data_IF_690340099224
#
_entry.id   IF_690340099224
#
_cell.length_a   1.000
_cell.length_b   1.000
_cell.length_c   1.000
_cell.angle_alpha   90.00
_cell.angle_beta   90.00
_cell.angle_gamma   90.00
#
_symmetry.space_group_name_H-M   'P 1'
#
loop_
_entity.id
_entity.type
_entity.pdbx_description
1 polymer ?
#
# COMPACT_ATOMS: atom_id res chain seq x y z
N UNK A 1 -30.52 -13.62 7.52
CA UNK A 1 -29.27 -12.96 6.39
C UNK A 1 -29.86 -12.58 5.38
N UNK A 2 -30.18 -13.73 4.75
CA UNK A 2 -31.07 -13.29 3.09
C UNK A 2 -31.35 -11.52 2.84
N UNK A 3 -32.62 -11.74 3.81
CA UNK A 3 -33.81 -10.06 4.20
C UNK A 3 -32.32 -9.04 3.91
N UNK A 4 -31.63 -8.71 4.79
CA UNK A 4 -30.49 -7.68 4.57
C UNK A 4 -29.49 -7.32 3.01
N UNK A 5 -29.25 -8.54 2.53
CA UNK A 5 -28.69 -8.14 1.32
C UNK A 5 -29.81 -7.91 0.53
N UNK A 6 -30.47 -8.47 0.04
CA UNK A 6 -31.56 -8.21 -0.71
C UNK A 6 -32.33 -6.57 -0.12
N UNK A 7 -32.43 -6.17 0.89
CA UNK A 7 -32.60 -4.96 1.02
C UNK A 7 -31.42 -3.80 0.80
N UNK A 8 -30.50 -4.29 0.92
CA UNK A 8 -28.92 -3.72 0.39
C UNK A 8 -29.31 -3.39 -1.19
N UNK A 9 -29.75 -4.67 -1.65
CA UNK A 9 -29.57 -4.30 -3.31
C UNK A 9 -30.21 -3.43 -3.93
N UNK A 10 -31.94 -3.47 -3.05
CA UNK A 10 -32.76 -2.89 -3.46
C UNK A 10 -32.56 -1.58 -2.87
N UNK A 11 -32.47 -1.01 -2.24
CA UNK A 11 -31.77 0.36 -1.68
C UNK A 11 -30.41 0.81 -2.61
N UNK A 12 -30.11 0.52 -3.16
CA UNK A 12 -28.47 0.75 -4.66
C UNK A 12 -29.41 0.48 -5.96
N UNK A 13 -30.23 -0.13 -5.93
CA UNK A 13 -30.60 -0.37 -7.36
C UNK A 13 -32.01 1.01 -7.54
N UNK A 14 -32.59 1.26 -6.58
CA UNK A 14 -33.73 2.18 -6.27
C UNK A 14 -33.37 3.15 -6.68
N UNK A 15 -31.84 3.63 -6.65
CA UNK A 15 -31.14 5.41 -6.62
C UNK A 15 -31.54 5.89 -7.79
N UNK A 16 -32.55 6.73 -7.53
CA UNK A 16 -32.39 7.63 -8.94
C UNK A 16 -32.06 9.82 -8.78
N UNK A 17 -30.93 9.67 -7.42
CA UNK A 17 -30.32 10.54 -7.57
C UNK A 17 -29.51 10.89 -8.59
N UNK A 18 -28.89 12.59 -8.32
CA UNK A 18 -27.86 13.24 -9.21
C UNK A 18 -26.17 12.25 -9.10
N UNK A 19 -25.99 12.30 -10.48
CA UNK A 19 -24.90 11.47 -10.51
C UNK A 19 -23.83 11.43 -9.04
N UNK A 20 -23.06 10.27 -9.06
CA UNK A 20 -22.41 9.95 -7.51
C UNK A 20 -21.23 9.16 -8.16
N UNK A 21 -20.03 10.43 -7.14
CA UNK A 21 -18.88 9.73 -7.15
C UNK A 21 -18.13 9.66 -5.76
N UNK A 22 -17.89 8.41 -5.71
CA UNK A 22 -17.68 7.53 -4.31
C UNK A 22 -15.97 7.67 -4.69
N UNK A 23 -15.03 8.31 -3.83
CA UNK A 23 -13.94 7.78 -3.81
C UNK A 23 -13.20 6.89 -2.39
N UNK A 24 -12.41 5.80 -2.70
CA UNK A 24 -12.55 5.07 -1.44
C UNK A 24 -10.51 5.56 -1.40
N UNK A 25 -9.63 5.60 -0.43
CA UNK A 25 -7.99 5.36 0.00
C UNK A 25 -7.14 4.37 0.80
N UNK A 26 -8.12 3.74 0.55
CA UNK A 26 -7.41 1.96 0.83
C UNK A 26 -7.10 1.06 0.00
N UNK A 27 -5.87 0.34 0.01
CA UNK A 27 -5.79 -0.71 -1.03
C UNK A 27 -6.45 -1.84 -0.73
N UNK A 28 -7.00 -2.43 0.75
CA UNK A 28 -7.82 -3.51 1.20
C UNK A 28 -9.24 -3.10 0.45
N UNK A 29 -9.32 -1.79 0.43
CA UNK A 29 -11.36 -1.62 -0.16
C UNK A 29 -11.08 -1.48 -1.53
N UNK A 30 -10.09 -1.35 -2.10
CA UNK A 30 -9.89 -1.64 -3.89
C UNK A 30 -9.71 -3.26 -3.51
N UNK A 31 -9.00 -3.80 -3.61
CA UNK A 31 -8.66 -5.72 -3.21
C UNK A 31 -10.14 -6.02 -3.40
N UNK A 32 -10.98 -5.81 -2.44
CA UNK A 32 -12.30 -5.94 -1.93
C UNK A 32 -13.57 -5.78 -3.04
N UNK A 33 -13.59 -4.70 -3.12
CA UNK A 33 -14.35 -3.87 -4.13
C UNK A 33 -14.15 -4.74 -5.55
N UNK A 34 -13.32 -5.25 -6.02
CA UNK A 34 -13.04 -5.81 -7.41
C UNK A 34 -13.40 -7.24 -6.25
N UNK A 35 -12.79 -8.05 -5.78
CA UNK A 35 -12.97 -9.24 -5.78
C UNK A 35 -14.06 -9.52 -5.56
N UNK A 36 -15.09 -8.93 -4.89
CA UNK A 36 -16.73 -9.26 -5.03
C UNK A 36 -17.67 -8.47 -6.06
N UNK A 37 -16.92 -7.78 -6.92
CA UNK A 37 -17.91 -7.13 -8.12
C UNK A 37 -18.24 -6.04 -7.93
N UNK A 38 -18.05 -5.03 -6.69
CA UNK A 38 -19.05 -4.69 -6.16
C UNK A 38 -19.59 -3.14 -7.03
N UNK A 39 -18.59 -2.86 -8.07
CA UNK A 39 -18.85 -1.68 -9.10
C UNK A 39 -19.80 -2.33 -10.02
N UNK A 40 -19.81 -3.49 -10.38
CA UNK A 40 -20.58 -4.06 -11.41
C UNK A 40 -22.53 -4.29 -11.01
N UNK A 41 -22.17 -3.98 -9.93
CA UNK A 41 -23.59 -4.22 -8.52
C UNK A 41 -24.18 -2.43 -8.67
N UNK A 42 -23.59 -1.74 -9.23
CA UNK A 42 -23.88 -0.04 -8.94
C UNK A 42 -24.25 0.23 -9.68
N UNK A 43 -25.54 1.32 -10.12
CA UNK A 43 -26.37 1.78 -11.08
C UNK A 43 -25.64 2.86 -11.76
N UNK A 44 -25.92 2.82 -13.01
CA UNK A 44 -25.40 3.71 -14.20
C UNK A 44 -24.83 5.15 -13.39
N UNK A 45 -25.61 5.87 -12.69
CA UNK A 45 -25.51 6.95 -11.77
C UNK A 45 -24.26 7.08 -10.88
N UNK A 46 -23.87 5.64 -10.40
CA UNK A 46 -22.75 6.08 -9.50
C UNK A 46 -21.91 5.15 -9.69
N UNK A 47 -20.77 6.10 -9.47
CA UNK A 47 -19.11 5.54 -9.89
C UNK A 47 -18.49 5.42 -8.70
N UNK A 48 -17.34 3.89 -8.54
CA UNK A 48 -16.53 4.15 -7.48
C UNK A 48 -15.15 4.24 -8.05
N UNK A 49 -14.20 5.08 -7.18
CA UNK A 49 -12.82 5.49 -7.90
C UNK A 49 -11.85 4.98 -6.62
N UNK A 50 -10.99 4.42 -7.02
CA UNK A 50 -9.78 4.14 -6.44
C UNK A 50 -8.76 5.00 -6.11
N UNK A 51 -9.01 5.86 -4.87
CA UNK A 51 -8.14 6.54 -4.97
C UNK A 51 -6.45 6.04 -4.73
N UNK A 52 -5.33 7.14 -3.87
CA UNK A 52 -3.92 6.78 -3.56
C UNK A 52 -4.22 6.27 -2.14
N UNK A 53 -4.60 4.88 -2.25
CA UNK A 53 -4.57 4.27 -1.06
C UNK A 53 -3.59 3.38 -0.55
N UNK A 54 -2.44 3.11 -1.07
CA UNK A 54 -0.99 2.36 -1.35
C UNK A 54 -0.06 3.25 -0.89
N UNK A 55 0.56 3.51 0.32
CA UNK A 55 1.50 4.24 0.89
C UNK A 55 2.37 3.92 0.51
N UNK A 56 2.89 2.73 0.18
CA UNK A 56 4.41 2.16 -0.61
C UNK A 56 4.19 2.99 -2.30
N UNK A 57 2.99 2.75 -2.67
CA UNK A 57 3.07 3.91 -4.28
C UNK A 57 2.88 5.02 -4.13
N UNK A 58 2.90 6.16 -3.09
CA UNK A 58 2.90 7.21 -3.10
C UNK A 58 4.02 7.72 -2.50
N UNK A 59 5.38 6.72 -2.16
CA UNK A 59 6.48 7.04 -1.52
C UNK A 59 7.13 7.74 -2.46
N UNK A 60 7.72 9.20 -1.98
CA UNK A 60 8.38 9.80 -2.99
C UNK A 60 9.70 9.00 -3.33
N UNK A 61 10.73 9.11 -4.56
CA UNK A 61 11.02 8.81 -5.12
C UNK A 61 12.84 9.07 -4.15
N UNK A 62 12.93 10.33 -3.91
CA UNK A 62 13.81 10.98 -3.24
C UNK A 62 14.31 10.08 -1.31
N UNK A 63 12.96 9.64 -0.92
CA UNK A 63 12.76 8.64 -0.04
C UNK A 63 13.46 7.71 -0.32
N UNK A 64 13.53 7.21 -1.12
CA UNK A 64 14.21 5.74 -1.64
C UNK A 64 15.47 5.53 -1.96
N UNK A 65 16.21 6.81 -2.70
CA UNK A 65 17.45 7.63 -2.74
C UNK A 65 18.05 7.54 -1.39
N UNK A 66 17.73 8.48 -0.40
CA UNK A 66 18.18 8.42 1.07
C UNK A 66 18.06 7.31 1.78
N UNK A 67 17.11 6.41 1.80
CA UNK A 67 17.40 5.04 2.20
C UNK A 67 18.38 4.26 1.51
N UNK A 68 18.65 3.89 0.27
CA UNK A 68 19.82 3.09 -0.46
C UNK A 68 20.98 4.32 0.18
N UNK A 69 21.53 5.40 0.06
CA UNK A 69 22.44 6.40 0.50
C UNK A 69 23.04 5.72 1.78
N UNK A 70 21.84 5.72 2.90
CA UNK A 70 22.28 5.16 4.33
C UNK A 70 22.61 4.08 4.07
N UNK A 71 22.18 2.99 3.25
CA UNK A 71 22.45 1.64 2.82
C UNK A 71 24.04 1.33 2.46
N UNK A 72 24.38 2.07 2.01
CA UNK A 72 25.85 1.46 0.62
C UNK A 72 26.83 2.47 1.14
N UNK A 73 26.14 4.11 1.56
CA UNK A 73 27.53 4.98 1.85
C UNK A 73 27.77 5.15 3.58
N UNK A 74 26.90 4.84 3.90
CA UNK A 74 26.50 5.26 5.80
C UNK A 74 26.75 4.31 6.30
N UNK A 75 26.74 2.80 5.52
CA UNK A 75 26.79 1.03 6.41
C UNK A 75 25.73 1.32 7.37
N UNK A 76 24.70 1.69 7.13
CA UNK A 76 23.24 1.56 8.28
C UNK A 76 22.56 0.52 8.09
N UNK A 77 22.01 -0.25 9.38
CA UNK A 77 20.89 -1.21 8.54
C UNK A 77 19.62 -0.63 8.46
N UNK A 78 19.27 -0.81 7.18
CA UNK A 78 18.30 -0.54 6.60
C UNK A 78 16.97 -1.10 6.93
N UNK A 79 16.23 -1.24 7.92
CA UNK A 79 14.89 -1.96 7.96
C UNK A 79 13.53 -1.22 6.98
N UNK A 80 13.15 -2.45 6.76
CA UNK A 80 11.68 -2.00 5.26
C UNK A 80 11.15 -2.97 5.69
N UNK A 81 9.48 -2.73 5.20
CA UNK A 81 8.60 -3.65 4.63
C UNK A 81 9.19 -4.04 2.71
N UNK A 82 8.71 -5.51 2.88
CA UNK A 82 9.20 -5.94 1.29
C UNK A 82 8.77 -5.15 0.39
N UNK A 83 7.62 -4.90 0.45
CA UNK A 83 7.19 -4.30 -0.75
C UNK A 83 7.96 -3.10 -1.20
N UNK A 84 8.36 -2.26 -0.38
CA UNK A 84 8.73 -1.17 -0.54
C UNK A 84 10.23 -1.36 -1.34
N UNK A 85 10.82 -2.34 -0.82
CA UNK A 85 12.11 -2.99 -1.18
C UNK A 85 12.72 -3.16 -3.17
N UNK A 86 11.43 -3.11 -3.65
CA UNK A 86 11.10 -3.29 -4.91
C UNK A 86 11.28 -1.88 -5.81
N UNK A 87 10.81 -0.90 -4.59
CA UNK A 87 10.17 0.49 -5.42
C UNK A 87 11.60 1.39 -6.01
N UNK A 88 11.74 2.14 -7.33
CA UNK A 88 12.64 2.33 -7.69
C UNK A 88 13.17 3.45 -7.26
N UNK A 89 14.28 3.92 -6.59
CA UNK A 89 14.77 5.18 -6.61
C UNK A 89 15.19 6.02 -7.95
N UNK A 90 16.15 6.98 -7.77
CA UNK A 90 16.54 7.59 -8.80
C UNK A 90 17.47 6.82 -10.00
N UNK A 91 18.25 5.95 -9.21
CA UNK A 91 19.45 5.02 -9.94
C UNK A 91 18.98 3.68 -9.52
N UNK A 92 18.78 3.16 -8.35
CA UNK A 92 18.66 2.11 -7.50
C UNK A 92 17.66 1.24 -6.77
N UNK A 93 16.98 0.46 -6.55
CA UNK A 93 15.88 0.27 -5.32
C UNK A 93 16.68 -0.34 -4.24
N UNK A 94 16.00 -0.61 -2.57
CA UNK A 94 16.58 -1.46 -2.00
C UNK A 94 17.54 -2.67 -1.64
N UNK A 95 16.69 -2.97 -3.23
CA UNK A 95 17.09 -4.88 -3.22
C UNK A 95 17.98 -4.53 -4.30
N UNK A 96 18.54 -3.68 -4.83
CA UNK A 96 19.36 -3.92 -5.91
C UNK A 96 21.03 -3.29 -4.78
N UNK A 97 20.46 -2.78 -3.63
CA UNK A 97 21.21 -2.25 -3.12
C UNK A 97 22.20 -3.37 -2.04
N UNK A 98 20.80 -3.90 -1.37
CA UNK A 98 20.98 -5.43 -0.99
C UNK A 98 22.02 -6.29 -1.46
N UNK A 99 21.61 -6.66 -2.83
CA UNK A 99 22.14 -7.27 -3.59
C UNK A 99 23.89 -7.33 -4.12
N UNK A 100 24.53 -5.78 -3.92
CA UNK A 100 25.00 -4.94 -3.60
C UNK A 100 26.15 -5.29 -2.24
N UNK A 101 25.50 -5.90 -1.49
CA UNK A 101 26.04 -6.24 0.01
C UNK A 101 25.71 -5.13 1.12
N UNK A 102 24.66 -4.29 0.75
CA UNK A 102 23.81 -3.28 1.71
C UNK A 102 23.10 -4.29 2.83
N UNK A 103 23.48 -3.71 4.21
CA UNK A 103 22.43 -4.02 5.06
C UNK A 103 21.17 -3.56 5.08
N UNK A 104 20.23 -4.45 4.17
CA UNK A 104 18.70 -3.96 4.22
C UNK A 104 18.16 -5.63 4.70
N UNK A 105 17.30 -5.17 5.35
CA UNK A 105 16.68 -6.42 6.63
C UNK A 105 15.04 -5.87 6.19
N UNK A 106 14.31 -6.98 5.95
CA UNK A 106 13.00 -7.34 5.88
C UNK A 106 12.12 -7.33 7.48
N UNK A 107 11.62 -6.33 7.43
CA UNK A 107 10.57 -6.53 8.46
C UNK A 107 8.95 -6.42 8.56
N UNK A 108 7.99 -7.33 9.38
CA UNK A 108 6.72 -7.02 9.75
C UNK A 108 6.13 -6.17 10.26
N UNK A 109 6.51 -5.61 11.68
CA UNK A 109 6.60 -4.84 12.08
C UNK A 109 7.76 -3.80 12.58
N UNK A 110 7.64 -2.07 12.78
CA UNK A 110 8.42 -1.52 13.25
C UNK A 110 8.92 -1.75 14.29
N UNK A 111 8.20 -2.66 15.47
CA UNK A 111 8.72 -2.78 15.97
C UNK A 111 10.31 -4.08 16.21
N UNK A 112 10.15 -4.52 14.99
CA UNK A 112 11.21 -5.52 14.96
C UNK A 112 12.40 -4.96 15.03
N UNK A 113 12.49 -3.57 14.18
CA UNK A 113 13.87 -2.59 14.38
C UNK A 113 14.36 -2.41 15.75
N UNK A 114 13.48 -2.43 16.71
CA UNK A 114 14.18 -2.19 18.43
C UNK A 114 14.91 -3.67 18.60
N UNK A 115 14.11 -4.64 18.02
CA UNK A 115 14.81 -5.95 18.25
C UNK A 115 15.96 -6.25 17.92
N UNK A 116 16.39 -5.87 16.83
CA UNK A 116 17.26 -5.59 15.96
C UNK A 116 18.78 -5.44 16.31
N UNK A 117 17.42 -3.65 16.67
CA UNK A 117 19.12 -2.62 16.99
C UNK A 117 19.30 -3.50 18.64
N UNK A 118 19.04 -3.89 19.22
CA UNK A 118 19.00 -4.36 20.76
C UNK A 118 19.86 -5.76 20.82
N UNK A 119 20.11 -6.38 19.55
CA UNK A 119 20.62 -7.43 19.17
C UNK A 119 22.17 -7.17 18.53
N UNK A 120 22.41 -5.95 17.86
CA UNK A 120 23.18 -5.23 17.47
C UNK A 120 23.67 -4.03 17.57
N UNK A 121 23.86 -3.46 18.59
CA UNK A 121 24.11 -2.06 19.33
C UNK A 121 25.04 -1.33 18.67
N UNK A 122 26.11 -2.10 18.31
CA UNK A 122 27.45 -1.40 18.11
C UNK A 122 27.39 -0.57 16.35
#
# INVERSE_FOLDING_TARGET
MAGAIERAQEIIASYQGPPLRIMEVCGTHTHEIFRLGIRGMLPAGVSLISGPGCPVCVTPVGFIDDAVRLSLEKRAAVCSFGDLLRVPGTRQSLSQARAEGADVRVVYSPLDCLRLAAQEPA
#
